data_IF_067248797729
#
_entry.id   IF_067248797729
#
_cell.length_a   1.000
_cell.length_b   1.000
_cell.length_c   1.000
_cell.angle_alpha   90.00
_cell.angle_beta   90.00
_cell.angle_gamma   90.00
#
_symmetry.space_group_name_H-M   'P 1'
#
loop_
_entity.id
_entity.type
_entity.pdbx_description
1 polymer ?
#
# COMPACT_ATOMS: atom_id res chain seq x y z
N UNK A 1 -2.05 -40.42 -8.05
CA UNK A 1 -3.47 -39.68 -8.97
C UNK A 1 -4.20 -39.04 -8.19
N UNK A 2 -4.23 -37.46 -8.20
CA UNK A 2 -5.13 -36.83 -7.23
C UNK A 2 -6.84 -37.29 -7.12
N UNK A 3 -7.48 -36.85 -5.93
CA UNK A 3 -8.55 -37.18 -6.19
C UNK A 3 -9.43 -36.43 -6.91
N UNK A 4 -10.39 -37.09 -7.98
CA UNK A 4 -11.22 -35.79 -8.76
C UNK A 4 -12.24 -35.94 -8.01
N UNK A 5 -12.23 -34.33 -8.10
CA UNK A 5 -13.31 -33.78 -7.53
C UNK A 5 -13.59 -32.49 -6.50
N UNK A 6 -12.31 -31.90 -6.14
CA UNK A 6 -11.91 -31.14 -5.70
C UNK A 6 -12.49 -29.98 -6.96
N UNK A 7 -12.93 -28.79 -6.60
CA UNK A 7 -13.29 -27.67 -7.83
C UNK A 7 -11.50 -27.01 -7.22
N UNK A 8 -10.53 -26.54 -8.03
CA UNK A 8 -9.27 -25.95 -8.32
C UNK A 8 -9.60 -25.07 -7.59
N UNK A 9 -8.94 -24.46 -6.27
CA UNK A 9 -8.94 -23.03 -5.77
C UNK A 9 -8.85 -21.61 -6.27
N UNK A 10 -9.98 -21.56 -6.68
CA UNK A 10 -9.64 -19.82 -7.65
C UNK A 10 -10.18 -19.03 -7.11
N UNK A 11 -9.17 -18.23 -7.41
CA UNK A 11 -8.80 -16.49 -6.31
C UNK A 11 -9.46 -15.28 -6.76
N UNK A 12 -10.32 -14.68 -6.34
CA UNK A 12 -10.86 -13.27 -6.67
C UNK A 12 -9.60 -12.09 -6.29
N UNK A 13 -8.96 -11.68 -7.25
CA UNK A 13 -8.11 -10.30 -7.06
C UNK A 13 -8.76 -9.01 -7.69
N UNK A 14 -8.29 -7.76 -7.09
CA UNK A 14 -8.92 -6.57 -6.92
C UNK A 14 -7.86 -5.83 -7.37
N UNK A 15 -7.47 -5.68 -8.73
CA UNK A 15 -6.07 -4.49 -8.98
C UNK A 15 -5.59 -4.66 -8.08
N UNK A 16 -4.29 -3.53 -8.70
CA UNK A 16 -2.85 -2.65 -7.85
C UNK A 16 -2.92 -2.02 -7.47
N UNK A 17 -2.75 -1.25 -6.58
CA UNK A 17 -3.24 -0.94 -5.12
C UNK A 17 -5.03 -1.39 -5.48
N UNK A 18 -5.62 -1.45 -4.48
CA UNK A 18 -7.03 -1.60 -4.60
C UNK A 18 -7.35 0.60 -4.64
N UNK A 19 -8.64 0.37 -5.62
CA UNK A 19 -8.79 1.96 -6.70
C UNK A 19 -9.61 1.55 -7.31
N UNK A 20 -9.75 2.56 -8.24
CA UNK A 20 -10.87 2.62 -9.23
C UNK A 20 -11.45 3.87 -9.65
N UNK A 21 -12.65 3.79 -10.57
CA UNK A 21 -13.41 5.15 -10.76
C UNK A 21 -14.56 5.46 -9.92
N UNK A 22 -14.65 4.40 -9.29
CA UNK A 22 -15.62 4.98 -7.78
C UNK A 22 -14.98 5.44 -6.25
N UNK A 23 -13.71 5.43 -6.56
CA UNK A 23 -12.88 6.27 -5.24
C UNK A 23 -12.91 7.56 -5.65
N UNK A 24 -13.71 8.03 -5.28
CA UNK A 24 -13.71 10.12 -5.31
C UNK A 24 -12.51 10.50 -4.59
N UNK A 25 -12.23 11.91 -4.85
CA UNK A 25 -11.03 12.44 -4.34
C UNK A 25 -10.75 12.66 -2.38
N UNK A 26 -12.28 12.43 -1.63
CA UNK A 26 -12.40 12.18 -0.25
C UNK A 26 -12.01 10.91 -0.18
N UNK A 27 -12.20 10.03 -0.81
CA UNK A 27 -11.81 8.25 -0.21
C UNK A 27 -10.32 7.81 -1.04
N UNK A 28 -9.83 8.91 -1.59
CA UNK A 28 -8.31 8.73 -2.36
C UNK A 28 -7.46 8.88 -1.20
N UNK A 29 -6.04 7.96 -1.10
CA UNK A 29 -5.15 7.78 -0.88
C UNK A 29 -4.90 8.93 -0.52
N UNK A 30 -4.21 9.46 1.15
CA UNK A 30 -3.88 10.90 1.65
C UNK A 30 -2.55 10.45 2.27
N UNK A 31 -2.10 11.84 2.09
CA UNK A 31 -0.52 12.09 2.44
C UNK A 31 -0.51 13.51 2.85
N UNK A 32 0.79 13.36 4.15
CA UNK A 32 1.26 14.86 4.03
C UNK A 32 2.00 15.35 3.52
N UNK A 33 2.00 16.96 3.03
CA UNK A 33 2.79 17.81 2.41
C UNK A 33 3.23 18.72 3.11
N UNK A 34 4.41 19.32 2.73
CA UNK A 34 5.14 20.26 3.32
C UNK A 34 5.51 21.34 2.11
N UNK A 35 4.78 22.60 2.70
CA UNK A 35 5.30 24.00 1.21
C UNK A 35 5.95 24.44 2.37
N UNK A 36 7.51 25.26 1.67
CA UNK A 36 8.11 26.22 2.47
C UNK A 36 8.21 28.01 1.96
N UNK A 37 7.95 29.00 2.79
CA UNK A 37 7.77 30.01 2.09
C UNK A 37 8.90 30.89 2.83
N UNK A 38 9.68 31.98 1.80
CA UNK A 38 10.38 32.48 2.14
C UNK A 38 9.81 33.99 2.52
N UNK A 39 10.07 34.25 3.50
CA UNK A 39 9.36 35.65 4.47
C UNK A 39 10.81 36.82 4.78
N UNK A 40 10.78 37.60 3.43
CA UNK A 40 12.12 38.90 3.42
C UNK A 40 11.73 39.73 4.64
N UNK A 41 12.95 40.03 5.31
CA UNK A 41 13.27 40.95 6.49
C UNK A 41 12.23 42.67 6.33
N UNK A 42 11.80 42.65 7.68
CA UNK A 42 10.90 43.47 7.67
C UNK A 42 8.91 43.53 7.00
N UNK A 43 9.15 42.21 6.57
CA UNK A 43 7.79 41.88 6.02
C UNK A 43 6.73 41.68 7.54
N UNK A 44 5.51 42.04 7.13
CA UNK A 44 4.09 42.08 7.75
C UNK A 44 3.29 41.18 7.53
N UNK A 45 3.69 40.30 6.41
CA UNK A 45 2.25 39.85 5.73
C UNK A 45 3.42 38.29 4.79
N UNK A 46 2.89 37.43 4.79
CA UNK A 46 3.40 36.67 3.73
C UNK A 46 2.09 35.72 2.85
N UNK A 47 2.54 35.10 1.48
CA UNK A 47 1.57 34.70 1.06
C UNK A 47 1.26 32.77 1.46
N UNK A 48 0.29 32.91 1.92
CA UNK A 48 -0.09 30.97 1.71
C UNK A 48 0.44 30.28 1.16
N UNK A 49 0.62 29.12 0.78
CA UNK A 49 0.51 28.13 -0.25
C UNK A 49 -0.82 27.85 -0.49
N UNK A 50 -0.72 27.47 -2.23
CA UNK A 50 -1.51 27.26 -2.34
C UNK A 50 -2.88 25.69 -1.98
N UNK A 51 -3.80 26.43 -1.44
CA UNK A 51 -4.61 24.51 -0.70
C UNK A 51 -5.83 24.42 -1.87
N UNK A 52 -5.40 23.37 -2.72
CA UNK A 52 -6.33 22.83 -3.64
C UNK A 52 -7.45 21.86 -3.01
N UNK A 53 -8.84 21.47 -3.83
CA UNK A 53 -9.92 20.56 -3.24
C UNK A 53 -9.12 19.52 -3.15
N UNK A 54 -9.66 18.86 -1.10
CA UNK A 54 -9.23 17.83 -0.72
C UNK A 54 -7.76 18.37 -0.10
N UNK A 55 -7.68 19.18 -0.14
CA UNK A 55 -6.81 19.70 0.88
C UNK A 55 -6.86 20.29 1.99
N UNK A 56 -5.71 20.52 3.63
CA UNK A 56 -6.44 21.29 4.39
C UNK A 56 -4.98 21.42 4.87
N UNK A 57 -5.20 23.16 5.36
CA UNK A 57 -3.94 23.44 6.36
C UNK A 57 -3.73 23.15 7.17
N UNK A 58 -2.73 22.51 8.50
CA UNK A 58 -3.07 22.11 9.56
C UNK A 58 -2.14 22.61 10.30
N UNK A 59 -1.06 23.03 10.12
CA UNK A 59 -0.11 24.12 10.88
C UNK A 59 0.87 24.45 10.32
N UNK A 60 1.31 25.98 10.70
CA UNK A 60 2.36 26.80 10.12
C UNK A 60 3.49 26.89 11.22
N UNK A 61 4.74 26.75 10.80
CA UNK A 61 6.05 27.27 11.67
C UNK A 61 6.43 27.97 11.22
N UNK A 62 7.46 29.15 11.90
CA UNK A 62 8.68 29.94 11.25
C UNK A 62 9.85 29.86 11.62
N UNK A 63 10.81 29.98 11.01
CA UNK A 63 12.14 29.97 11.82
C UNK A 63 13.10 30.45 10.80
N UNK A 64 14.32 31.37 11.99
CA UNK A 64 15.20 31.94 10.64
C UNK A 64 15.66 31.61 9.81
N UNK A 65 15.91 32.08 8.57
CA UNK A 65 16.83 31.55 7.54
C UNK A 65 15.75 31.31 6.09
N UNK A 66 15.97 30.86 4.97
CA UNK A 66 15.18 30.19 4.20
C UNK A 66 15.11 29.31 3.62
N UNK A 67 13.99 28.65 2.31
CA UNK A 67 13.84 27.35 2.62
C UNK A 67 15.10 26.10 2.14
N UNK A 68 16.17 26.78 1.78
CA UNK A 68 17.22 25.56 1.77
C UNK A 68 17.96 25.53 2.84
N UNK A 69 18.30 26.65 3.92
CA UNK A 69 19.03 26.50 5.30
C UNK A 69 18.13 27.35 6.18
N UNK A 70 17.51 26.38 6.99
CA UNK A 70 17.39 26.82 8.38
C UNK A 70 17.25 25.80 9.73
N UNK A 71 17.28 26.00 10.80
CA UNK A 71 17.35 25.44 12.03
C UNK A 71 16.04 24.76 12.41
N UNK A 72 16.07 23.50 12.10
CA UNK A 72 14.79 22.83 12.39
C UNK A 72 14.46 22.84 14.01
N UNK A 73 15.44 22.79 15.27
CA UNK A 73 15.10 23.26 16.01
C UNK A 73 14.80 24.55 16.82
N UNK A 74 14.80 25.45 15.80
CA UNK A 74 14.54 26.70 16.30
C UNK A 74 12.91 26.87 15.82
N UNK A 75 11.96 25.83 15.10
CA UNK A 75 11.09 26.27 14.51
C UNK A 75 9.92 26.41 15.32
N UNK A 76 8.91 27.30 15.51
CA UNK A 76 7.99 27.82 15.98
C UNK A 76 6.52 28.08 15.35
N UNK A 77 5.62 27.35 16.31
CA UNK A 77 4.06 27.84 15.80
C UNK A 77 3.89 28.97 15.46
N UNK A 78 3.12 29.22 14.33
CA UNK A 78 2.79 30.45 13.81
C UNK A 78 1.41 30.12 13.20
N UNK A 79 0.62 31.13 13.94
CA UNK A 79 -0.73 30.79 13.80
C UNK A 79 -1.39 31.94 12.80
N UNK A 80 -0.77 31.04 11.34
CA UNK A 80 -1.58 31.77 10.52
C UNK A 80 -2.82 31.27 9.50
N UNK A 81 -3.82 32.62 9.73
CA UNK A 81 -5.23 32.58 9.25
C UNK A 81 -4.77 33.52 8.02
N UNK A 82 -5.89 32.98 6.81
CA UNK A 82 -5.54 33.31 5.61
C UNK A 82 -6.65 34.83 5.61
N UNK A 83 -6.01 35.74 5.17
CA UNK A 83 -6.65 36.78 5.27
C UNK A 83 -7.86 36.96 3.72
N UNK A 84 -8.88 37.78 3.25
CA UNK A 84 -9.44 37.52 1.92
C UNK A 84 -8.49 37.71 0.44
N UNK A 85 -7.08 37.74 0.73
CA UNK A 85 -6.41 37.66 -0.03
C UNK A 85 -5.49 36.37 -0.18
N UNK A 86 -5.67 35.57 0.74
CA UNK A 86 -4.94 34.51 0.67
C UNK A 86 -3.49 34.92 1.87
N UNK A 87 -2.89 35.83 2.27
CA UNK A 87 -2.00 36.34 2.73
C UNK A 87 -2.43 35.60 4.71
N UNK A 88 -0.94 35.22 5.02
CA UNK A 88 -1.54 35.74 6.67
C UNK A 88 -0.49 36.88 6.96
N UNK A 89 -0.80 36.80 8.15
CA UNK A 89 0.19 38.79 9.13
C UNK A 89 1.29 37.31 9.81
N UNK A 90 2.40 37.96 9.68
CA UNK A 90 3.59 38.12 10.95
C UNK A 90 4.27 38.88 11.20
N UNK A 91 4.64 38.97 12.41
CA UNK A 91 5.41 39.90 13.16
C UNK A 91 6.75 40.25 12.38
N UNK A 92 6.72 41.52 11.87
CA UNK A 92 8.23 42.16 11.80
C UNK A 92 9.49 41.35 11.92
N UNK A 93 10.59 41.44 11.59
CA UNK A 93 12.11 40.80 11.85
C UNK A 93 12.85 41.48 10.86
N UNK A 94 14.31 41.82 11.86
CA UNK A 94 15.32 42.20 10.91
C UNK A 94 16.18 41.07 10.03
N UNK A 95 15.71 40.13 10.08
CA UNK A 95 16.07 38.83 9.61
C UNK A 95 15.46 38.57 8.23
N UNK A 96 15.84 37.36 7.60
CA UNK A 96 14.99 36.75 6.26
C UNK A 96 14.05 35.06 7.57
N UNK A 97 13.30 34.64 7.16
CA UNK A 97 12.62 33.95 7.79
C UNK A 97 12.57 33.08 7.11
N UNK A 98 11.71 31.61 7.11
CA UNK A 98 11.45 30.91 6.19
C UNK A 98 10.27 30.32 7.04
N UNK A 99 8.41 30.07 6.64
CA UNK A 99 7.55 29.86 6.90
C UNK A 99 7.30 28.44 6.37
N UNK A 100 7.13 27.18 6.89
CA UNK A 100 6.58 25.91 6.94
C UNK A 100 5.12 25.46 7.49
N UNK A 101 4.61 25.11 6.77
CA UNK A 101 3.15 24.84 6.24
C UNK A 101 2.93 23.36 5.46
N UNK A 102 2.29 22.76 6.80
CA UNK A 102 2.11 20.94 6.89
C UNK A 102 0.67 20.95 6.68
N UNK A 103 0.44 20.85 5.11
CA UNK A 103 -0.98 20.38 4.34
C UNK A 103 -1.46 19.35 4.33
N UNK A 104 -2.59 18.49 4.66
CA UNK A 104 -3.06 17.18 4.74
C UNK A 104 -3.23 17.13 3.78
N UNK A 105 -2.98 16.39 2.36
CA UNK A 105 -3.38 16.20 1.21
C UNK A 105 -3.71 14.69 0.45
N UNK A 106 -3.72 15.00 -0.80
CA UNK A 106 -3.83 13.19 -1.49
C UNK A 106 -2.75 13.08 -2.32
N UNK A 107 -2.54 11.77 -2.31
CA UNK A 107 -1.40 11.17 -3.24
C UNK A 107 -1.54 11.51 -4.50
N UNK A 108 -2.37 11.45 -5.07
CA UNK A 108 -3.19 11.52 -6.65
C UNK A 108 -2.64 9.97 -7.70
N UNK A 109 -2.71 9.47 -6.53
CA UNK A 109 -1.94 8.29 -7.25
C UNK A 109 -2.93 7.10 -8.21
N UNK A 110 -2.54 7.07 -8.88
CA UNK A 110 -3.47 6.26 -9.84
C UNK A 110 -3.41 4.46 -9.51
N UNK A 111 -4.47 3.67 -10.25
CA UNK A 111 -4.24 2.36 -10.30
C UNK A 111 -3.56 1.85 -11.13
N UNK A 112 -2.09 0.77 -11.17
CA UNK A 112 -1.25 0.53 -11.61
C UNK A 112 -2.20 -0.51 -12.61
N UNK A 113 -1.81 -0.48 -13.80
CA UNK A 113 -2.53 -1.35 -14.75
C UNK A 113 -3.75 -1.79 -15.12
N UNK A 114 -4.77 -0.73 -14.92
CA UNK A 114 -5.93 -1.13 -14.89
C UNK A 114 -6.70 -1.69 -16.04
N UNK A 115 -7.47 -2.40 -15.90
CA UNK A 115 -8.41 -3.02 -17.21
C UNK A 115 -8.77 -2.12 -17.39
N UNK A 116 -9.43 -2.25 -18.78
CA UNK A 116 -10.22 -0.82 -19.64
C UNK A 116 -11.16 -0.51 -18.84
N UNK A 117 -11.86 0.88 -18.66
CA UNK A 117 -12.82 1.25 -18.37
C UNK A 117 -12.44 1.58 -15.97
N UNK A 118 -11.37 0.39 -16.05
CA UNK A 118 -10.80 0.02 -14.39
C UNK A 118 -9.66 1.54 -13.82
N UNK A 119 -9.62 2.10 -14.84
CA UNK A 119 -9.03 3.91 -14.32
C UNK A 119 -9.72 4.64 -13.13
N UNK A 120 -8.71 4.86 -12.25
CA UNK A 120 -9.36 5.65 -11.09
C UNK A 120 -7.77 5.75 -9.81
N UNK A 121 -8.22 6.84 -8.88
CA UNK A 121 -7.84 6.94 -7.78
C UNK A 121 -7.51 5.37 -6.93
N UNK A 122 -6.58 5.43 -6.44
CA UNK A 122 -6.32 4.19 -5.38
C UNK A 122 -6.63 4.55 -4.19
N UNK A 123 -7.47 3.70 -3.35
CA UNK A 123 -8.20 4.10 -2.09
C UNK A 123 -7.00 4.42 -0.93
N UNK A 124 -8.13 5.21 0.21
CA UNK A 124 -7.03 5.29 1.38
C UNK A 124 -7.12 4.02 2.57
N UNK A 125 -6.38 3.28 2.78
CA UNK A 125 -6.09 2.36 3.21
C UNK A 125 -6.27 2.48 5.00
N UNK A 126 -6.03 3.50 5.10
CA UNK A 126 -6.11 4.24 6.30
C UNK A 126 -7.72 4.77 6.70
N UNK A 127 -8.75 4.84 6.06
CA UNK A 127 -10.05 5.23 5.74
C UNK A 127 -10.63 3.69 5.95
N UNK A 128 -11.56 3.80 6.88
CA UNK A 128 -12.43 3.02 7.24
C UNK A 128 -13.84 3.00 5.68
N UNK A 129 -13.83 4.24 6.41
CA UNK A 129 -15.01 4.45 4.80
C UNK A 129 -14.88 4.07 3.69
N UNK A 130 -13.44 4.54 3.50
CA UNK A 130 -12.90 4.30 1.64
C UNK A 130 -12.59 2.89 1.21
N UNK A 131 -12.44 1.86 2.28
CA UNK A 131 -12.57 0.20 2.27
C UNK A 131 -13.93 -0.04 2.24
N UNK A 132 -14.88 0.42 3.34
CA UNK A 132 -16.25 -0.06 3.01
C UNK A 132 -16.98 0.03 1.85
N UNK A 133 -16.44 1.67 1.39
CA UNK A 133 -17.40 1.91 0.17
C UNK A 133 -16.49 1.02 -1.22
N UNK A 134 -15.44 0.39 -1.58
CA UNK A 134 -14.63 -0.38 -2.10
C UNK A 134 -15.25 -2.02 -2.13
N UNK A 135 -15.42 -1.82 -0.93
CA UNK A 135 -16.38 -3.80 -0.48
C UNK A 135 -17.62 -3.48 -1.16
N UNK A 136 -18.37 -2.87 -0.78
CA UNK A 136 -19.73 -2.74 -1.29
C UNK A 136 -19.61 -2.39 -2.81
N UNK A 137 -18.67 -1.19 -3.36
CA UNK A 137 -18.91 -1.11 -4.97
C UNK A 137 -18.16 -2.02 -5.63
N UNK A 138 -17.29 -2.47 -5.45
CA UNK A 138 -16.14 -3.38 -5.85
C UNK A 138 -16.61 -5.04 -5.68
N UNK A 139 -16.19 -5.49 -4.34
CA UNK A 139 -16.15 -6.77 -3.51
C UNK A 139 -17.48 -7.67 -4.02
N UNK A 140 -18.53 -7.18 -3.46
CA UNK A 140 -19.87 -7.16 -3.09
C UNK A 140 -20.28 -8.20 -5.04
N UNK A 141 -20.38 -7.01 -5.82
CA UNK A 141 -20.73 -7.28 -6.96
C UNK A 141 -19.97 -8.55 -7.53
N UNK A 142 -18.74 -8.80 -7.53
CA UNK A 142 -17.47 -9.15 -8.61
C UNK A 142 -18.57 -10.34 -7.30
N UNK A 143 -18.06 -10.82 -6.40
CA UNK A 143 -18.58 -12.12 -5.25
C UNK A 143 -19.71 -12.50 -5.71
N UNK A 144 -20.72 -11.64 -5.92
CA UNK A 144 -21.95 -11.99 -6.09
C UNK A 144 -22.04 -12.93 -7.08
N UNK A 145 -21.33 -12.76 -8.33
CA UNK A 145 -21.21 -13.33 -9.65
C UNK A 145 -20.82 -14.80 -10.00
N UNK A 146 -19.82 -15.03 -8.38
CA UNK A 146 -19.80 -16.50 -8.26
C UNK A 146 -21.20 -17.49 -7.92
N UNK A 147 -21.85 -16.66 -7.34
CA UNK A 147 -23.40 -17.46 -6.95
C UNK A 147 -23.26 -18.11 -5.49
N UNK A 148 -23.39 -19.02 -5.85
CA UNK A 148 -23.79 -20.36 -4.05
C UNK A 148 -21.76 -20.79 -4.23
N UNK A 149 -21.38 -20.38 -5.08
CA UNK A 149 -20.03 -21.31 -4.99
C UNK A 149 -18.86 -20.33 -4.85
N UNK A 150 -18.31 -19.45 -4.03
CA UNK A 150 -17.52 -18.22 -3.57
C UNK A 150 -16.33 -19.42 -4.02
N UNK A 151 -15.15 -18.32 -4.54
CA UNK A 151 -13.76 -18.36 -4.26
C UNK A 151 -13.44 -19.28 -3.38
N UNK A 152 -12.01 -19.90 -3.36
CA UNK A 152 -11.45 -20.75 -2.30
C UNK A 152 -11.08 -19.40 -1.22
N UNK A 153 -10.42 -18.06 -1.83
CA UNK A 153 -9.99 -17.30 -1.57
C UNK A 153 -10.20 -15.78 -2.20
N UNK A 154 -10.16 -14.39 -1.50
CA UNK A 154 -9.86 -13.44 -2.14
C UNK A 154 -8.55 -12.73 -2.40
N UNK A 155 -7.65 -11.71 -2.78
CA UNK A 155 -6.44 -11.60 -3.01
C UNK A 155 -6.11 -10.44 -2.68
N UNK A 156 -5.58 -9.69 -1.68
CA UNK A 156 -5.04 -8.14 -1.53
C UNK A 156 -3.33 -8.70 -1.82
N UNK A 157 -3.21 -7.95 -2.91
CA UNK A 157 -1.73 -8.18 -3.32
C UNK A 157 -0.89 -7.25 -2.65
N UNK A 158 0.29 -7.04 -3.16
CA UNK A 158 1.00 -6.34 -2.42
C UNK A 158 0.95 -4.67 -2.34
N UNK A 159 1.23 -4.25 -0.75
CA UNK A 159 0.84 -2.90 -0.14
C UNK A 159 1.33 -1.70 -1.38
N UNK A 160 0.80 -1.50 -2.18
CA UNK A 160 2.00 -0.25 -3.28
C UNK A 160 1.41 0.94 -3.25
N UNK A 161 0.32 1.36 -2.23
CA UNK A 161 -0.01 2.86 -1.52
C UNK A 161 1.32 3.88 -1.76
N UNK A 162 1.40 4.30 -2.98
CA UNK A 162 2.61 5.19 -2.47
C UNK A 162 2.62 6.46 -1.95
N UNK A 163 3.46 7.17 -1.35
CA UNK A 163 3.30 7.93 -0.48
C UNK A 163 2.13 8.74 0.57
N UNK A 164 1.63 7.44 0.89
CA UNK A 164 0.26 7.26 1.53
C UNK A 164 1.31 7.35 3.65
N UNK A 165 0.70 8.24 4.23
CA UNK A 165 1.35 8.40 5.52
C UNK A 165 0.02 9.00 6.26
N UNK A 166 -1.05 9.62 5.66
CA UNK A 166 -2.49 10.10 6.73
C UNK A 166 -3.32 9.77 5.92
N UNK A 167 -4.54 10.26 7.19
CA UNK A 167 -5.70 9.42 6.66
C UNK A 167 -6.58 11.41 7.09
N UNK A 168 -8.13 11.51 7.17
CA UNK A 168 -8.77 12.68 7.46
C UNK A 168 -8.58 12.78 8.74
N UNK A 169 -9.11 12.04 9.60
CA UNK A 169 -8.92 11.96 11.15
C UNK A 169 -7.74 11.23 11.88
N UNK A 170 -6.54 11.45 10.93
CA UNK A 170 -5.10 11.19 11.61
C UNK A 170 -4.99 11.80 12.92
N UNK A 171 -4.93 13.08 13.09
CA UNK A 171 -4.85 13.88 14.85
C UNK A 171 -5.37 13.26 15.31
N UNK A 172 -6.62 12.99 15.52
CA UNK A 172 -7.79 12.65 16.89
C UNK A 172 -7.57 11.07 16.69
N UNK A 173 -7.00 10.19 15.77
CA UNK A 173 -6.70 8.93 16.22
C UNK A 173 -5.13 8.74 16.60
N UNK A 174 -4.33 9.25 16.31
CA UNK A 174 -2.94 9.76 16.77
C UNK A 174 -3.12 10.02 18.34
N UNK A 175 -3.84 11.20 18.66
CA UNK A 175 -3.75 11.69 19.92
C UNK A 175 -4.91 10.54 21.13
N UNK A 176 -5.63 10.17 20.33
CA UNK A 176 -6.05 9.18 20.89
C UNK A 176 -5.27 7.71 21.30
N UNK A 177 -4.61 7.08 20.45
CA UNK A 177 -3.71 6.00 20.66
C UNK A 177 -2.55 6.39 21.66
N UNK A 178 -2.11 7.49 21.00
CA UNK A 178 -0.59 7.86 21.87
C UNK A 178 -0.34 8.91 22.67
N UNK A 179 -1.37 9.65 23.16
CA UNK A 179 -1.67 10.83 24.50
C UNK A 179 -1.06 11.66 24.53
N UNK A 180 -1.00 12.27 22.95
CA UNK A 180 -0.57 13.68 23.17
C UNK A 180 -1.28 14.24 21.55
N UNK A 181 -0.57 15.53 20.97
CA UNK A 181 -1.31 16.08 20.20
C UNK A 181 0.30 15.91 18.80
N UNK A 182 -0.07 15.62 17.72
CA UNK A 182 0.95 15.49 16.38
C UNK A 182 1.04 16.50 15.92
N UNK A 183 0.11 17.77 15.75
CA UNK A 183 0.33 18.99 15.17
C UNK A 183 1.59 20.00 15.69
N UNK A 184 2.31 20.31 16.68
CA UNK A 184 3.03 20.76 17.46
C UNK A 184 4.40 19.89 17.18
N UNK A 185 4.54 19.01 16.89
CA UNK A 185 5.55 17.75 15.86
C UNK A 185 5.55 17.72 14.24
N UNK A 186 4.66 17.77 14.21
CA UNK A 186 4.71 18.15 12.46
C UNK A 186 6.90 18.52 11.80
N UNK A 187 7.28 19.39 12.46
CA UNK A 187 8.93 19.61 11.97
C UNK A 187 9.44 18.73 12.23
N UNK A 188 9.45 17.86 13.37
CA UNK A 188 10.00 16.99 13.67
C UNK A 188 10.00 15.31 12.70
N UNK A 189 8.79 15.70 12.82
CA UNK A 189 8.16 13.94 11.69
C UNK A 189 9.43 14.42 10.12
N UNK A 190 9.09 15.57 9.30
CA UNK A 190 10.17 15.93 8.65
C UNK A 190 10.94 16.26 8.49
N UNK A 191 11.90 16.85 9.55
CA UNK A 191 13.52 17.09 9.61
C UNK A 191 14.01 15.93 9.98
N UNK A 192 13.37 15.00 10.92
CA UNK A 192 14.20 13.89 12.06
C UNK A 192 15.29 14.38 13.03
N UNK A 193 15.22 15.85 13.07
CA UNK A 193 16.12 16.46 13.81
C UNK A 193 15.11 16.60 15.60
N UNK A 194 16.64 16.66 16.21
CA UNK A 194 15.99 17.04 17.92
C UNK A 194 15.94 15.47 18.84
N UNK A 195 15.99 16.13 20.13
CA UNK A 195 15.93 15.30 20.63
C UNK A 195 15.11 13.95 20.88
N UNK A 196 13.67 13.98 20.77
CA UNK A 196 12.70 13.01 20.54
C UNK A 196 12.14 12.57 19.14
N UNK A 197 12.96 12.75 18.42
CA UNK A 197 12.58 12.56 16.86
C UNK A 197 12.69 11.21 16.82
N UNK A 198 13.37 10.42 16.92
CA UNK A 198 12.84 9.24 16.95
C UNK A 198 11.85 8.70 17.46
N UNK A 199 11.42 8.66 18.21
CA UNK A 199 10.24 8.43 19.18
C UNK A 199 8.97 8.84 18.35
N UNK A 200 8.88 10.37 18.28
CA UNK A 200 7.28 10.92 17.46
C UNK A 200 7.32 10.28 16.82
N UNK A 201 8.34 10.21 15.50
CA UNK A 201 8.11 9.31 14.43
C UNK A 201 8.05 7.81 14.23
N UNK A 202 8.22 7.43 15.14
CA UNK A 202 7.94 5.98 15.31
C UNK A 202 6.21 5.98 15.85
N UNK A 203 6.20 6.65 16.46
CA UNK A 203 4.89 6.68 17.21
C UNK A 203 4.08 7.22 15.84
N UNK A 204 4.40 7.90 15.06
CA UNK A 204 3.66 8.32 13.89
C UNK A 204 3.32 7.29 12.70
N UNK A 205 4.10 6.66 12.52
CA UNK A 205 4.46 5.36 11.78
C UNK A 205 4.08 4.22 12.06
N UNK A 206 3.91 3.66 13.49
CA UNK A 206 2.65 2.79 14.59
C UNK A 206 1.62 3.43 14.56
N UNK A 207 1.15 4.53 14.42
CA UNK A 207 -0.07 4.46 14.31
C UNK A 207 -0.54 4.47 12.66
N UNK A 208 -0.15 4.78 11.91
CA UNK A 208 -0.34 3.95 9.98
C UNK A 208 -0.65 2.74 10.88
N UNK A 209 0.60 2.05 11.20
CA UNK A 209 0.56 0.47 11.09
C UNK A 209 -0.72 -0.29 11.92
N UNK A 210 -1.20 0.46 12.89
CA UNK A 210 -2.28 0.04 13.89
C UNK A 210 -3.69 0.39 13.05
N UNK A 211 -3.69 1.85 12.19
CA UNK A 211 -5.17 2.14 11.39
C UNK A 211 -4.86 0.86 10.04
N UNK A 212 -4.23 0.89 9.38
CA UNK A 212 -4.31 0.18 8.70
C UNK A 212 -4.85 -1.53 8.82
N UNK A 213 -4.17 -1.75 9.85
CA UNK A 213 -4.38 -3.44 10.63
C UNK A 213 -5.87 -2.68 11.12
N UNK A 214 -6.69 -1.78 11.50
CA UNK A 214 -8.43 -1.90 11.82
C UNK A 214 -8.91 -1.59 11.02
N UNK A 215 -8.86 -0.23 10.35
CA UNK A 215 -9.36 -0.15 8.90
C UNK A 215 -9.33 -0.88 7.02
N UNK A 216 -8.24 -1.68 7.38
CA UNK A 216 -8.10 -2.68 6.00
C UNK A 216 -7.88 -3.88 6.20
N UNK A 217 -6.72 -4.23 7.04
CA UNK A 217 -6.39 -5.70 7.24
C UNK A 217 -7.82 -6.84 7.58
N UNK A 218 -8.23 -6.09 9.07
CA UNK A 218 -9.09 -7.04 9.75
C UNK A 218 -10.69 -6.41 8.70
N UNK A 219 -10.94 -5.84 8.65
CA UNK A 219 -12.21 -5.58 7.84
C UNK A 219 -12.22 -6.66 6.37
N UNK A 220 -11.31 -6.63 5.52
CA UNK A 220 -11.42 -7.79 4.51
C UNK A 220 -11.08 -8.96 5.16
N UNK A 221 -10.80 -9.24 5.76
CA UNK A 221 -10.86 -10.78 6.74
C UNK A 221 -12.31 -10.69 7.15
N UNK A 222 -12.58 -9.77 7.99
CA UNK A 222 -14.30 -10.19 8.23
C UNK A 222 -14.91 -10.44 7.04
N UNK A 223 -14.78 -9.56 6.38
CA UNK A 223 -15.98 -9.65 4.73
C UNK A 223 -15.49 -10.97 4.18
N UNK A 224 -14.21 -11.36 3.99
CA UNK A 224 -14.15 -12.91 3.38
C UNK A 224 -14.98 -14.21 4.00
N UNK A 225 -14.63 -13.75 5.69
CA UNK A 225 -15.38 -14.81 6.14
C UNK A 225 -16.77 -14.49 6.36
N UNK A 226 -17.62 -13.46 6.44
CA UNK A 226 -19.00 -13.38 6.26
C UNK A 226 -19.32 -13.57 5.11
N UNK A 227 -18.78 -13.89 4.25
CA UNK A 227 -19.01 -14.36 2.66
C UNK A 227 -18.30 -16.06 2.18
N UNK A 228 -17.75 -16.91 3.38
CA UNK A 228 -17.54 -17.99 2.98
C UNK A 228 -15.84 -18.39 2.44
N UNK A 229 -15.26 -17.23 2.16
CA UNK A 229 -13.81 -17.43 1.28
C UNK A 229 -13.21 -17.13 2.42
N UNK A 230 -12.16 -16.59 1.82
CA UNK A 230 -10.69 -17.15 2.88
C UNK A 230 -10.06 -15.30 2.22
N UNK A 231 -9.54 -15.20 3.52
CA UNK A 231 -8.41 -13.56 2.49
C UNK A 231 -7.45 -13.51 2.57
N UNK A 232 -6.35 -14.09 1.67
CA UNK A 232 -5.26 -14.37 1.11
C UNK A 232 -4.38 -12.95 0.80
N UNK A 233 -3.36 -12.21 1.90
CA UNK A 233 -3.02 -11.27 1.17
C UNK A 233 -1.53 -11.50 1.76
N UNK A 234 -0.15 -10.70 0.13
CA UNK A 234 0.93 -10.13 0.71
C UNK A 234 0.84 -8.61 1.59
N UNK A 235 0.92 -9.22 2.74
CA UNK A 235 0.89 -8.09 3.75
C UNK A 235 2.07 -7.86 4.51
N UNK A 236 3.00 -6.94 2.82
CA UNK A 236 4.06 -6.30 3.58
C UNK A 236 3.64 -4.69 2.54
N UNK A 237 4.79 -3.22 2.30
CA UNK A 237 4.94 -2.59 1.72
C UNK A 237 4.11 -1.23 1.99
N UNK A 238 3.43 -0.42 1.88
CA UNK A 238 2.59 0.86 2.11
C UNK A 238 1.06 1.16 1.84
N UNK A 239 0.26 1.17 2.94
CA UNK A 239 0.78 1.70 4.05
C UNK A 239 1.16 1.14 5.08
N UNK A 240 2.36 1.29 6.22
CA UNK A 240 3.64 0.50 6.58
C UNK A 240 2.72 -0.58 7.81
N UNK A 241 2.85 -1.73 6.99
CA UNK A 241 3.02 -3.01 8.00
C UNK A 241 3.73 -3.79 8.58
N UNK A 242 3.57 -4.31 9.40
CA UNK A 242 4.36 -4.91 10.25
C UNK A 242 3.86 -6.93 10.25
N UNK A 243 5.10 -7.41 10.70
CA UNK A 243 5.07 -8.77 10.96
C UNK A 243 3.91 -9.38 11.74
N UNK A 244 3.40 -8.41 12.52
CA UNK A 244 2.19 -9.07 13.64
C UNK A 244 0.98 -8.42 12.75
N UNK A 245 0.97 -7.93 11.51
CA UNK A 245 -0.47 -7.81 11.02
C UNK A 245 -0.63 -8.98 10.28
N UNK A 246 0.13 -9.59 9.98
CA UNK A 246 -0.12 -10.90 9.10
C UNK A 246 -1.01 -12.06 10.39
N UNK A 247 -1.22 -11.54 11.33
CA UNK A 247 -1.87 -12.12 12.57
C UNK A 247 -3.78 -12.21 11.98
N UNK A 248 -3.50 -10.70 11.15
CA UNK A 248 -5.13 -10.28 10.80
C UNK A 248 -5.26 -11.19 9.32
N UNK A 249 -4.93 -11.97 8.44
CA UNK A 249 -5.11 -12.83 7.41
C UNK A 249 -5.65 -13.76 7.53
N UNK A 250 -6.07 -14.73 6.95
CA UNK A 250 -5.98 -16.09 6.90
C UNK A 250 -5.29 -17.11 6.13
N UNK A 251 -4.60 -16.18 5.08
CA UNK A 251 -3.75 -17.22 3.88
C UNK A 251 -2.59 -16.23 4.23
N UNK A 252 -1.36 -15.97 4.78
CA UNK A 252 -0.42 -14.95 4.72
C UNK A 252 0.04 -15.78 3.22
N UNK A 253 0.54 -14.50 2.38
CA UNK A 253 1.35 -14.56 1.44
C UNK A 253 2.42 -13.74 1.42
N UNK A 254 3.52 -14.57 0.71
CA UNK A 254 5.07 -13.49 0.25
C UNK A 254 5.44 -13.80 -1.18
N UNK A 255 6.25 -12.98 -1.15
CA UNK A 255 6.97 -13.30 -2.78
C UNK A 255 8.68 -13.35 -2.90
N UNK A 256 9.15 -13.72 -4.20
CA UNK A 256 10.26 -13.81 -4.32
C UNK A 256 11.49 -14.73 -3.96
N UNK A 257 12.19 -14.78 -4.78
CA UNK A 257 13.24 -16.57 -4.45
C UNK A 257 14.54 -16.18 -3.46
N UNK A 258 14.49 -14.73 -2.98
CA UNK A 258 15.55 -14.16 -2.39
C UNK A 258 15.84 -14.95 -1.15
N UNK A 259 16.60 -16.04 -0.73
CA UNK A 259 16.82 -17.28 0.47
C UNK A 259 17.46 -16.36 1.43
N UNK A 260 18.54 -15.64 1.41
CA UNK A 260 19.80 -15.30 1.42
C UNK A 260 20.02 -14.35 2.23
N UNK A 261 18.90 -13.64 2.30
CA UNK A 261 18.74 -12.25 2.59
C UNK A 261 17.40 -12.04 3.55
N UNK A 262 17.29 -10.54 3.67
CA UNK A 262 15.55 -10.42 4.15
C UNK A 262 14.92 -10.33 3.39
N UNK A 263 13.80 -11.57 2.90
CA UNK A 263 12.68 -11.29 2.20
C UNK A 263 11.44 -11.48 2.37
N UNK A 264 9.96 -11.10 1.89
CA UNK A 264 8.56 -10.94 2.27
C UNK A 264 8.28 -12.28 2.40
N UNK A 265 8.50 -13.45 1.58
CA UNK A 265 8.78 -14.70 1.46
C UNK A 265 8.68 -15.40 3.34
N UNK A 266 10.32 -14.94 3.52
CA UNK A 266 10.38 -15.36 5.30
C UNK A 266 9.18 -14.53 5.85
N UNK A 267 9.19 -13.17 5.85
CA UNK A 267 8.71 -12.79 6.48
C UNK A 267 6.85 -13.64 6.95
N UNK A 268 6.21 -13.19 5.72
CA UNK A 268 5.06 -14.42 5.19
C UNK A 268 5.33 -15.61 6.26
N UNK A 269 5.86 -16.03 6.22
CA UNK A 269 6.46 -17.95 6.63
C UNK A 269 6.67 -17.85 8.01
N UNK A 270 7.40 -17.05 8.45
CA UNK A 270 7.99 -16.56 9.83
C UNK A 270 6.43 -15.95 10.71
N UNK A 271 5.82 -15.22 9.94
CA UNK A 271 4.35 -14.79 10.77
C UNK A 271 3.21 -16.21 11.04
N UNK A 272 3.30 -16.74 9.18
CA UNK A 272 2.54 -18.04 9.38
C UNK A 272 3.02 -19.25 10.46
N UNK A 273 4.11 -19.67 10.53
CA UNK A 273 4.60 -20.02 12.15
C UNK A 273 4.32 -19.95 13.27
N UNK A 274 4.27 -18.06 13.50
CA UNK A 274 4.08 -17.89 14.69
C UNK A 274 2.80 -17.98 15.01
N UNK A 275 1.94 -17.75 14.00
CA UNK A 275 0.30 -17.64 14.27
C UNK A 275 -0.64 -18.60 13.84
N UNK A 276 -0.05 -20.04 13.51
CA UNK A 276 -0.45 -20.81 13.88
C UNK A 276 -0.85 -21.06 12.10
N UNK A 277 -0.75 -20.43 11.44
CA UNK A 277 -1.02 -20.79 9.82
C UNK A 277 -1.05 -21.67 8.86
N UNK A 278 -1.74 -22.94 9.10
CA UNK A 278 -1.09 -24.09 8.26
C UNK A 278 -1.14 -24.31 6.73
N UNK A 279 -1.28 -22.92 6.15
CA UNK A 279 -1.29 -22.58 4.77
C UNK A 279 -0.42 -21.32 4.65
N UNK A 280 0.28 -21.43 3.79
CA UNK A 280 1.03 -20.56 3.66
C UNK A 280 1.76 -20.10 2.22
N UNK A 281 1.39 -19.22 1.53
CA UNK A 281 1.52 -19.01 -0.05
C UNK A 281 2.63 -18.27 -0.99
N UNK A 282 3.18 -18.56 -2.01
CA UNK A 282 3.82 -16.91 -2.40
C UNK A 282 3.33 -17.11 -3.74
N UNK A 283 3.40 -15.96 -4.43
CA UNK A 283 3.96 -15.27 -5.67
C UNK A 283 4.86 -15.74 -6.25
N UNK A 284 4.75 -17.05 -7.04
CA UNK A 284 6.33 -17.59 -7.00
C UNK A 284 6.70 -17.48 -9.06
N UNK A 285 7.52 -17.29 -9.22
CA UNK A 285 8.24 -17.45 -10.55
C UNK A 285 7.71 -16.01 -11.77
N UNK A 286 7.69 -15.05 -10.50
CA UNK A 286 7.37 -13.59 -11.57
C UNK A 286 8.16 -13.29 -12.46
N UNK A 287 9.57 -13.52 -11.99
CA UNK A 287 10.52 -13.34 -12.89
C UNK A 287 11.37 -14.34 -13.75
N UNK A 288 11.02 -15.25 -13.25
CA UNK A 288 11.95 -16.35 -13.95
C UNK A 288 12.19 -16.69 -15.33
N UNK A 289 13.55 -16.70 -15.33
CA UNK A 289 14.47 -16.57 -16.69
C UNK A 289 14.29 -15.47 -17.53
N UNK A 290 14.04 -14.20 -17.07
CA UNK A 290 13.61 -13.07 -18.03
C UNK A 290 14.43 -13.03 -19.26
N UNK A 291 13.59 -12.62 -20.25
CA UNK A 291 12.34 -12.68 -20.84
C UNK A 291 11.57 -13.47 -20.70
N UNK A 292 9.91 -12.88 -21.05
CA UNK A 292 9.00 -13.95 -21.73
C UNK A 292 9.55 -15.14 -22.41
N UNK A 293 8.97 -16.79 -22.23
CA UNK A 293 9.23 -17.99 -22.67
C UNK A 293 10.51 -18.37 -22.72
N UNK A 294 11.58 -18.05 -21.95
CA UNK A 294 12.88 -18.32 -22.06
C UNK A 294 13.03 -19.28 -20.39
N UNK A 295 12.45 -19.40 -19.99
CA UNK A 295 12.28 -20.44 -18.45
C UNK A 295 12.27 -21.50 -18.80
N UNK A 296 12.99 -22.72 -18.39
CA UNK A 296 12.99 -24.38 -18.24
C UNK A 296 12.13 -24.86 -17.49
N UNK A 297 11.82 -26.22 -17.62
CA UNK A 297 11.05 -26.72 -16.55
C UNK A 297 12.07 -26.70 -14.89
N UNK A 298 13.34 -26.73 -15.43
CA UNK A 298 14.38 -26.89 -14.11
C UNK A 298 14.66 -25.51 -13.51
N UNK A 299 14.35 -24.49 -14.11
CA UNK A 299 14.72 -23.14 -13.40
C UNK A 299 13.17 -22.90 -12.54
N UNK A 300 12.08 -23.61 -13.13
CA UNK A 300 10.80 -23.57 -11.90
C UNK A 300 11.33 -24.67 -10.67
N UNK A 301 11.74 -25.34 -10.93
CA UNK A 301 11.80 -26.60 -10.04
C UNK A 301 12.66 -26.41 -9.06
N UNK A 302 14.17 -25.50 -9.41
CA UNK A 302 14.96 -24.72 -8.70
C UNK A 302 14.52 -23.53 -7.76
N UNK A 303 13.68 -22.68 -8.31
CA UNK A 303 13.04 -21.57 -7.91
C UNK A 303 11.64 -22.44 -6.26
N UNK A 304 11.23 -23.74 -7.16
CA UNK A 304 10.44 -23.92 -5.97
C UNK A 304 11.16 -24.60 -4.64
N UNK A 305 11.86 -24.99 -4.83
CA UNK A 305 12.61 -26.23 -3.74
C UNK A 305 13.24 -24.65 -3.19
N UNK A 306 13.65 -23.16 -3.47
CA UNK A 306 13.97 -22.07 -2.71
C UNK A 306 12.72 -21.67 -1.90
N UNK A 307 11.61 -22.09 -2.52
CA UNK A 307 10.27 -21.22 -2.08
C UNK A 307 9.99 -22.25 -0.76
N UNK A 308 10.20 -24.01 -1.12
CA UNK A 308 9.64 -25.27 -0.42
C UNK A 308 10.60 -24.30 1.05
N UNK A 309 12.26 -23.99 0.53
CA UNK A 309 13.06 -23.87 1.73
C UNK A 309 13.18 -22.72 2.78
N UNK A 310 12.13 -21.98 2.52
CA UNK A 310 11.81 -20.53 2.88
C UNK A 310 10.34 -21.02 3.76
N UNK A 311 9.69 -22.42 4.25
CA UNK A 311 8.65 -22.58 4.58
C UNK A 311 7.75 -21.88 3.93
N UNK A 312 7.05 -21.54 2.23
CA UNK A 312 5.88 -21.93 1.41
C UNK A 312 5.25 -23.44 1.28
N UNK A 313 4.17 -23.51 1.54
CA UNK A 313 3.55 -24.93 1.03
C UNK A 313 2.66 -24.54 0.20
N UNK A 314 2.14 -23.44 -0.23
CA UNK A 314 1.01 -23.45 -1.75
C UNK A 314 1.77 -22.44 -2.51
N UNK A 315 1.89 -22.56 -3.74
CA UNK A 315 2.50 -21.89 -4.89
C UNK A 315 1.51 -21.44 -5.34
N UNK A 316 1.64 -19.79 -5.78
CA UNK A 316 0.50 -19.51 -6.93
C UNK A 316 1.80 -18.76 -8.13
N UNK A 317 1.51 -19.50 -8.53
CA UNK A 317 2.54 -19.27 -10.45
C UNK A 317 2.21 -17.93 -10.44
N UNK A 318 2.88 -17.15 -11.23
CA UNK A 318 3.06 -15.78 -11.49
C UNK A 318 3.66 -15.73 -13.14
N UNK A 319 3.13 -16.43 -14.20
CA UNK A 319 1.30 -16.59 -14.28
C UNK A 319 0.96 -17.41 -16.04
N UNK A 320 -0.33 -17.42 -15.56
CA UNK A 320 -0.87 -17.35 -16.81
C UNK A 320 -1.57 -16.50 -17.51
N UNK A 321 -1.05 -15.72 -18.58
CA UNK A 321 -1.77 -15.30 -19.44
C UNK A 321 -2.44 -15.74 -19.98
N UNK A 322 -3.84 -14.99 -20.61
CA UNK A 322 -5.10 -15.41 -21.39
C UNK A 322 -4.55 -15.33 -22.67
N UNK A 323 -4.07 -16.30 -23.70
CA UNK A 323 -4.40 -15.96 -25.20
C UNK A 323 -5.36 -16.08 -25.62
N UNK A 324 -6.07 -14.87 -26.63
CA UNK A 324 -7.33 -15.21 -27.31
C UNK A 324 -7.13 -16.25 -28.45
N UNK A 325 -8.31 -16.91 -28.59
CA UNK A 325 -8.17 -17.91 -29.62
C UNK A 325 -8.01 -16.74 -31.14
N UNK A 326 -7.07 -17.74 -32.29
CA UNK A 326 -6.48 -17.30 -33.65
C UNK A 326 -5.70 -16.01 -33.15
N UNK A 327 -5.02 -16.13 -32.39
CA UNK A 327 -3.74 -15.55 -32.18
C UNK A 327 -2.22 -16.38 -31.99
N UNK A 328 -1.34 -15.59 -33.27
CA UNK A 328 -0.30 -16.48 -33.39
C UNK A 328 0.46 -16.73 -32.16
N UNK A 329 0.82 -17.93 -32.17
CA UNK A 329 2.12 -18.52 -31.16
C UNK A 329 3.19 -17.90 -31.17
N UNK A 330 4.01 -17.46 -29.94
CA UNK A 330 3.22 -18.50 -28.42
C UNK A 330 1.78 -17.57 -27.70
N UNK A 331 0.91 -16.90 -28.72
CA UNK A 331 0.56 -16.05 -27.97
C UNK A 331 0.96 -14.63 -27.19
N UNK A 332 0.17 -14.73 -25.82
CA UNK A 332 0.12 -13.07 -25.23
C UNK A 332 1.24 -13.79 -23.89
N UNK A 333 1.89 -13.01 -23.69
CA UNK A 333 2.88 -12.65 -22.20
C UNK A 333 2.55 -11.81 -21.50
N UNK A 334 2.29 -11.79 -19.85
CA UNK A 334 2.13 -10.29 -19.30
C UNK A 334 3.52 -9.70 -19.45
N UNK A 335 3.60 -8.65 -18.49
CA UNK A 335 5.34 -7.76 -18.44
C UNK A 335 5.95 -8.18 -17.88
N UNK A 336 5.46 -9.37 -16.99
CA UNK A 336 6.67 -10.24 -15.93
C UNK A 336 6.92 -11.45 -16.93
N UNK A 337 7.89 -12.64 -16.59
CA UNK A 337 8.65 -12.50 -17.53
C UNK A 337 7.80 -14.45 -17.37
N UNK A 338 7.58 -14.97 -16.55
CA UNK A 338 6.67 -16.48 -16.46
C UNK A 338 5.47 -16.54 -17.28
N UNK A 339 5.11 -17.31 -18.08
CA UNK A 339 4.44 -17.97 -19.03
C UNK A 339 4.01 -19.15 -18.64
N UNK A 340 3.14 -19.73 -17.99
CA UNK A 340 2.89 -21.08 -17.66
C UNK A 340 1.38 -21.35 -18.10
N UNK A 341 1.43 -20.78 -19.07
CA UNK A 341 -0.08 -21.33 -20.04
C UNK A 341 0.35 -22.78 -21.48
N UNK A 342 -0.73 -22.80 -21.63
CA UNK A 342 -0.66 -24.02 -22.56
C UNK A 342 -0.06 -23.81 -23.93
N UNK A 343 0.32 -22.57 -24.21
CA UNK A 343 1.25 -22.05 -25.16
C UNK A 343 2.40 -22.28 -25.15
N UNK A 344 3.28 -22.43 -24.04
CA UNK A 344 4.43 -22.75 -23.83
C UNK A 344 4.97 -23.72 -24.59
N UNK A 345 5.99 -23.67 -25.45
CA UNK A 345 6.72 -24.72 -26.39
C UNK A 345 6.85 -25.70 -25.25
N UNK A 346 7.02 -25.90 -23.74
CA UNK A 346 7.56 -27.14 -23.07
C UNK A 346 6.35 -27.57 -22.02
N UNK A 347 4.94 -26.85 -22.10
CA UNK A 347 3.64 -27.30 -21.70
C UNK A 347 3.45 -28.85 -21.76
N UNK A 348 3.79 -29.17 -22.63
CA UNK A 348 3.96 -30.64 -23.05
C UNK A 348 4.47 -31.80 -21.67
N UNK A 349 5.39 -31.17 -21.06
CA UNK A 349 6.00 -31.81 -19.90
C UNK A 349 5.66 -30.87 -18.45
N UNK A 350 5.26 -30.09 -18.68
CA UNK A 350 4.25 -29.74 -17.27
C UNK A 350 3.82 -30.86 -16.20
N UNK A 351 3.08 -31.91 -16.53
CA UNK A 351 2.76 -32.73 -15.64
C UNK A 351 3.52 -33.42 -14.97
N UNK A 352 4.81 -33.64 -15.61
CA UNK A 352 6.11 -34.56 -15.20
C UNK A 352 6.77 -33.36 -13.97
N UNK A 353 6.52 -31.95 -14.25
CA UNK A 353 7.07 -31.22 -13.07
C UNK A 353 6.12 -30.93 -11.84
N UNK A 354 4.78 -30.86 -12.29
CA UNK A 354 3.81 -30.90 -10.87
C UNK A 354 4.32 -32.42 -10.25
#
# INVERSE_FOLDING_TARGET
GPPKGQPEPSVMSTRRPFGGPHVKIEHAAARLRMASIEVPAGSASFALPAIMNGERLLATFEAPGNAKQYEAGKLQPLAAVADAGGRAAIAPADGERVVLAYIASRTGQQVKRPALGADGFVLDHLSREAVQHHLNTVAEPLLAAFGEQPPYAVFSDSLEVYGTDWTADFVEEFRKRRGYDILPHLPVIFSGQGEHAGAVRRDWALTQTELVGERYLKPMDDWARAHKTRFRSQTYGFPPVSMSSNRLVALPEGEGPQHREFSFTRLATSAGHLYGRPVISAETWTWLNSPAFSATPLDMKAEADRMLLQGVNLFVGHGWPYTPPGTREPGYSFYAAAVFNDHNPWWNVMPDVN
#
